data_IF_019426813408
#
_entry.id   IF_019426813408
#
_cell.length_a   1.000
_cell.length_b   1.000
_cell.length_c   1.000
_cell.angle_alpha   90.00
_cell.angle_beta   90.00
_cell.angle_gamma   90.00
#
_symmetry.space_group_name_H-M   'P 1'
#
loop_
_entity.id
_entity.type
_entity.pdbx_description
1 polymer ?
#
# COMPACT_ATOMS: atom_id res chain seq x y z
N UNK A 1 -9.17 -15.08 2.35
CA UNK A 1 -7.58 -14.41 3.14
C UNK A 1 -7.28 -15.10 3.80
N UNK A 2 -7.60 -16.80 4.42
CA UNK A 2 -7.11 -18.20 4.83
C UNK A 2 -5.89 -18.18 4.48
N UNK A 3 -5.86 -18.63 3.29
CA UNK A 3 -4.66 -19.09 2.61
C UNK A 3 -3.35 -18.22 2.80
N UNK A 4 -3.74 -16.75 2.40
CA UNK A 4 -2.69 -15.72 2.39
C UNK A 4 -2.23 -15.42 3.65
N UNK A 5 -3.02 -15.37 5.09
CA UNK A 5 -2.87 -15.03 6.25
C UNK A 5 -2.30 -16.44 7.07
N UNK A 6 -2.10 -17.49 6.46
CA UNK A 6 -1.62 -19.28 6.67
C UNK A 6 0.14 -18.95 6.29
N UNK A 7 0.20 -18.05 4.97
CA UNK A 7 1.41 -17.62 3.66
C UNK A 7 1.82 -16.96 4.71
N UNK A 8 1.98 -15.45 4.98
CA UNK A 8 2.35 -14.58 5.79
C UNK A 8 2.98 -15.46 7.43
N UNK A 9 1.91 -16.10 7.70
CA UNK A 9 2.15 -16.81 8.93
C UNK A 9 3.93 -17.45 9.25
N UNK A 10 3.71 -18.46 8.33
CA UNK A 10 4.47 -19.24 6.87
C UNK A 10 6.15 -18.23 7.15
N UNK A 11 5.77 -17.20 6.64
CA UNK A 11 6.68 -16.38 6.42
C UNK A 11 7.62 -15.45 7.38
N UNK A 12 7.04 -16.26 8.49
CA UNK A 12 7.52 -15.45 10.40
C UNK A 12 7.03 -14.06 10.40
N UNK A 13 6.04 -13.60 9.42
CA UNK A 13 5.24 -11.99 9.48
C UNK A 13 4.37 -12.36 10.39
N UNK A 14 4.19 -11.14 10.99
CA UNK A 14 2.97 -11.25 12.01
C UNK A 14 1.36 -11.28 11.38
N UNK A 15 0.62 -12.55 11.60
CA UNK A 15 -0.06 -12.90 11.41
C UNK A 15 -1.49 -11.83 11.67
N UNK A 16 -2.14 -11.21 9.93
CA UNK A 16 -3.29 -10.38 10.51
C UNK A 16 -4.57 -11.15 11.01
N UNK A 17 -5.95 -10.05 11.53
CA UNK A 17 -6.50 -10.77 11.87
C UNK A 17 -7.30 -10.70 10.19
N UNK A 18 -8.52 -11.22 10.25
CA UNK A 18 -9.66 -11.88 9.29
C UNK A 18 -10.34 -10.35 8.79
N UNK A 19 -10.30 -9.64 7.57
CA UNK A 19 -10.82 -8.13 7.73
C UNK A 19 -12.21 -8.56 7.38
N UNK A 20 -12.84 -8.69 8.08
CA UNK A 20 -14.31 -9.00 8.50
C UNK A 20 -15.15 -7.91 7.75
N UNK A 21 -14.58 -6.55 8.18
CA UNK A 21 -15.14 -5.12 8.20
C UNK A 21 -14.95 -5.66 6.43
N UNK A 22 -13.92 -5.29 5.65
CA UNK A 22 -13.70 -5.12 4.56
C UNK A 22 -14.65 -5.86 3.41
N UNK A 23 -14.72 -7.94 3.84
CA UNK A 23 -15.45 -8.48 3.30
C UNK A 23 -16.49 -8.16 3.20
N UNK A 24 -17.25 -7.78 4.51
CA UNK A 24 -19.07 -7.45 4.34
C UNK A 24 -18.98 -5.97 3.13
N UNK A 25 -18.16 -5.00 3.35
CA UNK A 25 -18.07 -3.99 2.06
C UNK A 25 -17.73 -4.39 0.73
N UNK A 26 -17.25 -5.36 0.58
CA UNK A 26 -16.96 -6.09 -0.84
C UNK A 26 -18.41 -6.61 -1.31
N UNK A 27 -19.15 -7.06 -0.72
CA UNK A 27 -20.13 -7.79 -1.13
C UNK A 27 -21.29 -6.94 -1.09
N UNK A 28 -21.14 -5.53 -1.01
CA UNK A 28 -21.75 -4.35 -1.34
C UNK A 28 -21.13 -3.34 -2.94
N UNK A 29 -20.09 -4.12 -3.17
CA UNK A 29 -19.72 -3.57 -4.76
C UNK A 29 -20.23 -4.26 -5.90
N UNK A 30 -20.77 -3.48 -6.68
CA UNK A 30 -21.50 -4.27 -8.25
C UNK A 30 -19.90 -4.25 -9.29
N UNK A 31 -19.91 -3.08 -9.74
CA UNK A 31 -18.51 -2.64 -10.60
C UNK A 31 -17.72 -1.79 -10.41
N UNK A 32 -16.39 -1.93 -9.79
CA UNK A 32 -15.47 -0.70 -10.23
C UNK A 32 -14.52 -1.74 -10.96
N UNK A 33 -13.53 -0.60 -10.96
CA UNK A 33 -12.18 -0.63 -11.57
C UNK A 33 -11.07 0.84 -10.18
N UNK A 34 -10.23 0.13 -10.04
CA UNK A 34 -9.52 1.11 -9.30
C UNK A 34 -7.79 1.57 -9.86
N UNK A 35 -7.20 2.55 -9.64
CA UNK A 35 -5.74 2.15 -9.71
C UNK A 35 -5.43 3.35 -8.36
N UNK A 36 -3.98 2.56 -8.05
CA UNK A 36 -3.29 3.69 -6.57
C UNK A 36 -1.92 4.09 -7.44
N UNK A 37 -1.99 5.45 -7.41
CA UNK A 37 -0.97 6.27 -8.20
C UNK A 37 -0.04 6.92 -6.94
N UNK A 38 1.54 6.57 -7.16
CA UNK A 38 1.98 6.70 -5.79
C UNK A 38 2.32 8.65 -6.22
N UNK A 39 2.28 9.85 -5.46
CA UNK A 39 2.26 11.33 -6.03
C UNK A 39 3.24 11.46 -5.08
N UNK A 40 4.41 10.59 -4.63
CA UNK A 40 5.66 11.26 -4.05
C UNK A 40 6.74 11.32 -5.60
N UNK A 41 6.47 9.65 -6.23
CA UNK A 41 7.15 9.44 -7.47
C UNK A 41 6.81 10.35 -8.59
N UNK A 42 5.59 10.69 -8.47
CA UNK A 42 4.54 11.41 -10.06
C UNK A 42 5.83 12.62 -9.32
N UNK A 43 5.23 13.42 -8.81
CA UNK A 43 6.46 15.00 -7.94
C UNK A 43 7.72 14.36 -8.40
N UNK A 44 8.25 13.66 -8.27
CA UNK A 44 9.50 13.16 -8.30
C UNK A 44 10.22 13.30 -9.63
N UNK A 45 9.24 12.90 -10.26
CA UNK A 45 9.54 12.74 -12.18
C UNK A 45 8.75 14.02 -12.53
N UNK A 46 8.30 15.21 -12.39
CA UNK A 46 7.50 15.99 -12.66
C UNK A 46 8.93 16.96 -11.88
N UNK A 47 9.56 17.04 -11.11
CA UNK A 47 10.46 17.68 -10.53
C UNK A 47 11.84 17.41 -11.44
N UNK A 48 12.06 16.38 -12.11
CA UNK A 48 13.07 15.88 -12.71
C UNK A 48 14.08 14.68 -11.60
N UNK A 49 13.85 14.71 -10.75
CA UNK A 49 14.52 14.38 -9.28
C UNK A 49 15.40 12.75 -9.34
N UNK A 50 16.13 12.42 -9.21
CA UNK A 50 16.66 10.89 -9.26
C UNK A 50 15.96 10.15 -7.60
N UNK A 51 15.69 10.93 -6.84
CA UNK A 51 15.25 10.44 -5.47
C UNK A 51 14.28 10.84 -4.55
N UNK A 52 13.33 10.07 -4.11
CA UNK A 52 12.15 10.44 -3.56
C UNK A 52 12.59 11.82 -2.15
N UNK A 53 13.56 11.40 -1.48
CA UNK A 53 14.12 12.60 -1.15
C UNK A 53 13.86 13.95 -1.47
N UNK A 54 14.50 14.02 -2.19
CA UNK A 54 13.92 15.29 -3.23
C UNK A 54 12.69 15.63 -3.42
N UNK A 55 11.80 15.14 -3.55
CA UNK A 55 10.48 15.08 -3.90
C UNK A 55 9.32 14.81 -2.43
N UNK A 56 9.86 15.02 -1.10
CA UNK A 56 9.37 15.12 0.06
C UNK A 56 9.94 15.91 1.56
N UNK A 57 8.96 16.57 2.20
CA UNK A 57 9.32 17.58 3.25
C UNK A 57 10.91 17.26 4.08
N UNK A 58 10.23 15.84 4.45
CA UNK A 58 10.87 14.68 5.61
C UNK A 58 11.06 13.75 5.15
N UNK A 59 12.69 13.72 4.74
CA UNK A 59 13.29 12.02 4.47
C UNK A 59 13.16 11.14 5.21
N UNK A 60 12.99 10.07 5.33
CA UNK A 60 14.25 9.17 5.99
C UNK A 60 15.23 9.28 6.67
N UNK A 61 16.14 9.94 5.70
CA UNK A 61 17.93 9.94 5.64
C UNK A 61 17.96 11.20 6.76
N UNK A 62 16.95 12.43 6.79
CA UNK A 62 17.09 13.58 7.58
C UNK A 62 17.01 13.44 9.24
N UNK A 63 16.82 12.55 9.76
CA UNK A 63 17.02 11.84 11.10
C UNK A 63 17.98 11.41 11.64
#
# INVERSE_FOLDING_TARGET
FDAEIAAIGRAGRPRPAMPERFLADLARINDACGIALGLDRLIMLLLDEDTLANAVTFAPSDL
#
